data_IF_703280767108
#
_entry.id   IF_703280767108
#
_cell.length_a   1.000
_cell.length_b   1.000
_cell.length_c   1.000
_cell.angle_alpha   90.00
_cell.angle_beta   90.00
_cell.angle_gamma   90.00
#
_symmetry.space_group_name_H-M   'P 1'
#
loop_
_entity.id
_entity.type
_entity.pdbx_description
1 polymer ?
#
# COMPACT_ATOMS: atom_id res chain seq x y z
N UNK A 1 -25.25 -13.82 -7.30
CA UNK A 1 -23.60 -13.27 -8.00
C UNK A 1 -23.53 -11.99 -7.68
N UNK A 2 -24.13 -11.54 -7.88
CA UNK A 2 -24.12 -9.58 -7.34
C UNK A 2 -23.03 -9.01 -5.69
N UNK A 3 -23.58 -9.74 -4.94
CA UNK A 3 -23.41 -9.56 -3.60
C UNK A 3 -21.72 -10.11 -3.75
N UNK A 4 -21.56 -11.27 -3.90
CA UNK A 4 -20.01 -12.17 -3.91
C UNK A 4 -19.32 -11.03 -4.56
N UNK A 5 -19.57 -10.23 -5.90
CA UNK A 5 -18.55 -9.14 -6.53
C UNK A 5 -18.46 -7.99 -5.29
N UNK A 6 -19.37 -7.44 -5.09
CA UNK A 6 -18.92 -6.04 -3.85
C UNK A 6 -18.38 -6.67 -2.56
N UNK A 7 -18.38 -7.84 -2.26
CA UNK A 7 -17.40 -8.31 -1.19
C UNK A 7 -16.27 -8.52 -1.82
N UNK A 8 -15.41 -8.93 -2.70
CA UNK A 8 -14.28 -9.21 -3.61
C UNK A 8 -14.10 -7.41 -3.64
N UNK A 9 -14.58 -6.90 -4.42
CA UNK A 9 -13.90 -5.21 -4.48
C UNK A 9 -13.46 -4.52 -2.98
N UNK A 10 -14.63 -5.11 -1.69
CA UNK A 10 -14.52 -4.30 -0.44
C UNK A 10 -13.35 -5.11 0.10
N UNK A 11 -12.59 -6.19 -0.30
CA UNK A 11 -11.51 -7.08 -0.16
C UNK A 11 -10.34 -6.60 -0.78
N UNK A 12 -10.06 -6.03 -1.74
CA UNK A 12 -9.56 -5.38 -2.49
C UNK A 12 -8.84 -3.81 -1.96
N UNK A 13 -10.31 -3.53 -2.16
CA UNK A 13 -9.89 -2.09 -1.47
C UNK A 13 -9.28 -2.31 -0.38
N UNK A 14 -10.06 -2.93 0.93
CA UNK A 14 -9.40 -3.45 2.32
C UNK A 14 -7.81 -3.52 2.10
N UNK A 15 -7.56 -4.27 1.14
CA UNK A 15 -5.84 -4.73 1.28
C UNK A 15 -5.09 -3.70 0.58
N UNK A 16 -5.67 -2.87 -0.47
CA UNK A 16 -5.00 -1.49 -0.75
C UNK A 16 -4.97 -0.58 0.51
N UNK A 17 -5.91 -0.11 1.04
CA UNK A 17 -6.46 0.77 2.44
C UNK A 17 -4.79 0.10 3.47
N UNK A 18 -4.93 -0.88 3.66
CA UNK A 18 -4.14 -1.60 4.47
C UNK A 18 -2.02 -1.10 3.91
N UNK A 19 -1.62 -1.14 2.57
CA UNK A 19 -0.73 -0.75 2.20
C UNK A 19 -0.25 0.07 2.42
N UNK A 20 -1.29 1.49 1.83
CA UNK A 20 -1.48 3.00 2.28
C UNK A 20 -1.29 3.04 3.87
N UNK A 21 -1.61 2.26 4.61
CA UNK A 21 -1.71 3.01 6.32
C UNK A 21 0.11 2.72 6.23
N UNK A 22 0.79 1.58 6.40
CA UNK A 22 1.91 0.80 6.25
C UNK A 22 3.08 2.20 5.61
N UNK A 23 2.64 2.19 4.49
CA UNK A 23 3.47 3.40 3.80
C UNK A 23 3.33 5.29 4.62
N UNK A 24 2.45 5.28 5.22
CA UNK A 24 2.21 6.95 5.88
C UNK A 24 2.87 6.15 7.31
N UNK A 25 2.92 5.24 8.14
CA UNK A 25 4.08 4.74 8.96
C UNK A 25 5.49 4.86 8.71
N UNK A 26 5.64 4.40 7.26
CA UNK A 26 7.06 4.60 7.37
C UNK A 26 7.81 5.78 6.65
N UNK A 27 6.71 6.66 5.98
CA UNK A 27 6.57 8.24 5.90
C UNK A 27 6.62 9.08 7.40
N UNK A 28 6.21 8.54 8.11
CA UNK A 28 6.21 8.92 9.85
C UNK A 28 7.41 8.56 10.55
N UNK A 29 7.52 7.42 10.50
CA UNK A 29 8.93 7.07 11.12
C UNK A 29 10.25 7.91 9.90
N UNK A 30 10.51 7.68 9.06
CA UNK A 30 11.20 8.35 8.22
C UNK A 30 11.72 10.50 8.71
N UNK A 31 9.95 11.05 8.85
CA UNK A 31 10.39 12.37 9.32
C UNK A 31 10.86 12.36 10.42
N UNK A 32 10.44 11.29 11.76
CA UNK A 32 11.04 11.34 12.97
C UNK A 32 12.62 10.79 13.36
N UNK A 33 12.90 10.22 12.26
CA UNK A 33 14.18 9.82 12.52
C UNK A 33 15.12 11.19 11.96
N UNK A 34 14.89 11.58 10.61
CA UNK A 34 15.33 12.87 10.25
C UNK A 34 14.93 14.42 10.45
N UNK A 35 14.40 14.19 11.39
CA UNK A 35 13.43 15.85 11.88
C UNK A 35 14.52 17.02 12.41
N UNK A 36 16.29 16.36 12.55
CA UNK A 36 16.85 17.46 12.61
C UNK A 36 17.69 17.92 11.63
N UNK A 37 17.00 17.66 10.34
CA UNK A 37 17.77 17.54 8.87
C UNK A 37 16.47 17.93 8.14
N UNK A 38 14.89 17.73 8.33
CA UNK A 38 13.89 18.45 8.22
C UNK A 38 13.40 18.85 8.95
N UNK A 39 13.62 20.94 8.34
CA UNK A 39 12.47 21.54 9.30
C UNK A 39 11.14 21.49 8.90
N UNK A 40 10.29 21.07 9.97
CA UNK A 40 8.83 20.80 9.73
C UNK A 40 8.58 21.35 11.21
N UNK A 41 7.64 22.78 11.18
CA UNK A 41 7.72 23.75 12.69
C UNK A 41 6.46 23.37 13.20
N UNK A 42 5.59 22.00 12.70
CA UNK A 42 4.27 22.07 13.34
C UNK A 42 3.85 20.52 12.55
N UNK A 43 2.97 19.95 13.19
CA UNK A 43 2.17 18.85 13.27
C UNK A 43 0.98 19.11 12.04
N UNK A 44 0.81 20.56 12.11
CA UNK A 44 -0.37 20.79 10.44
C UNK A 44 0.56 20.73 9.22
N UNK A 45 1.95 21.82 9.23
CA UNK A 45 2.52 21.48 8.36
C UNK A 45 3.26 20.12 7.46
N UNK A 46 3.50 19.03 8.34
CA UNK A 46 3.60 17.68 8.38
C UNK A 46 2.67 16.84 7.44
N UNK A 47 1.23 17.29 8.36
CA UNK A 47 0.21 16.69 7.52
C UNK A 47 0.08 17.40 6.14
N UNK A 48 0.22 18.42 5.76
CA UNK A 48 -0.10 19.20 4.83
C UNK A 48 1.35 18.80 3.81
N UNK A 49 2.91 18.47 3.99
CA UNK A 49 3.34 17.88 3.59
C UNK A 49 2.93 16.54 3.36
N UNK A 50 2.56 15.09 3.95
CA UNK A 50 2.59 13.88 4.17
C UNK A 50 1.28 14.03 3.03
N UNK A 51 0.16 14.81 2.85
CA UNK A 51 -1.14 14.88 1.83
C UNK A 51 -0.70 15.09 0.27
N UNK A 52 0.35 15.97 0.08
CA UNK A 52 1.08 15.83 -1.07
C UNK A 52 1.66 14.36 -1.31
N UNK A 53 2.74 14.02 -0.39
CA UNK A 53 3.22 13.31 -0.74
C UNK A 53 2.08 11.72 -0.83
N UNK A 54 1.38 11.37 -0.67
CA UNK A 54 0.34 10.59 -0.30
C UNK A 54 0.14 10.51 -2.20
N UNK A 55 -0.02 11.43 -2.85
CA UNK A 55 -0.18 11.22 -4.34
C UNK A 55 1.24 10.64 -4.86
N UNK A 56 2.20 10.63 -4.68
CA UNK A 56 3.05 9.83 -4.78
C UNK A 56 3.56 8.37 -4.71
N UNK A 57 2.93 8.17 -3.09
CA UNK A 57 2.40 7.03 -2.69
C UNK A 57 1.55 6.20 -3.78
N UNK A 58 0.27 6.65 -4.04
CA UNK A 58 -0.74 6.05 -4.88
C UNK A 58 0.10 6.05 -6.12
N UNK A 59 0.66 6.62 -6.60
CA UNK A 59 1.08 6.11 -8.20
C UNK A 59 2.36 4.39 -7.60
N UNK A 60 3.11 4.83 -6.47
CA UNK A 60 4.15 3.37 -6.21
C UNK A 60 3.16 2.37 -6.12
N UNK A 61 2.35 2.32 -5.22
CA UNK A 61 1.55 1.29 -4.57
C UNK A 61 0.54 0.98 -5.43
N UNK A 62 -0.14 1.59 -6.46
CA UNK A 62 -1.03 1.07 -8.27
C UNK A 62 -0.21 0.62 -8.74
N UNK A 63 1.60 0.77 -9.28
CA UNK A 63 2.47 0.09 -9.95
C UNK A 63 3.07 -1.07 -9.46
N UNK A 64 3.36 -1.16 -7.70
CA UNK A 64 3.67 -2.25 -7.06
C UNK A 64 2.40 -3.20 -7.02
N UNK A 65 1.29 -2.80 -7.07
CA UNK A 65 -0.01 -3.93 -6.78
C UNK A 65 -0.46 -3.68 -8.35
N UNK A 66 -0.46 -3.70 -9.34
CA UNK A 66 -0.64 -4.17 -10.89
C UNK A 66 -0.99 -5.31 -11.18
N UNK A 67 -0.30 -6.10 -10.97
CA UNK A 67 -0.23 -7.56 -11.18
C UNK A 67 -1.68 -8.16 -10.43
N UNK A 68 -1.59 -7.75 -8.89
CA UNK A 68 -2.71 -8.21 -7.96
C UNK A 68 -3.79 -7.53 -8.27
N UNK A 69 -4.04 -6.23 -8.56
CA UNK A 69 -5.24 -5.43 -8.63
C UNK A 69 -5.75 -6.37 -9.53
N UNK A 70 -5.06 -6.51 -10.75
CA UNK A 70 -5.21 -7.08 -12.14
C UNK A 70 -6.17 -8.38 -11.98
N UNK A 71 -5.21 -9.11 -11.04
CA UNK A 71 -5.57 -11.00 -11.09
C UNK A 71 -6.70 -10.96 -9.81
N UNK A 72 -7.48 -9.79 -9.13
CA UNK A 72 -8.94 -9.61 -8.04
C UNK A 72 -9.35 -9.21 -8.73
N UNK A 73 -9.52 -8.74 -10.37
CA UNK A 73 -10.64 -7.87 -10.53
C UNK A 73 -10.95 -8.82 -11.87
N UNK A 74 -10.03 -9.59 -12.58
CA UNK A 74 -10.60 -10.77 -13.52
C UNK A 74 -12.22 -11.35 -13.05
N UNK A 75 -12.96 -11.42 -13.77
CA UNK A 75 -13.96 -11.82 -13.12
C UNK A 75 -13.83 -13.63 -13.47
N UNK A 76 -12.88 -13.90 -13.53
CA UNK A 76 -12.91 -15.75 -13.38
C UNK A 76 -13.44 -16.74 -11.98
N UNK A 77 -14.37 -17.57 -12.41
CA UNK A 77 -14.95 -18.31 -11.91
C UNK A 77 -13.89 -19.27 -10.61
N UNK A 78 -12.64 -19.14 -10.89
CA UNK A 78 -11.62 -19.65 -10.04
C UNK A 78 -11.34 -18.67 -9.07
N UNK A 79 -11.89 -17.45 -8.74
CA UNK A 79 -11.36 -16.44 -7.57
C UNK A 79 -11.60 -16.95 -6.24
N UNK A 80 -12.49 -17.47 -6.32
CA UNK A 80 -12.89 -18.10 -4.55
C UNK A 80 -12.36 -19.24 -4.11
N UNK A 81 -11.39 -19.70 -5.21
CA UNK A 81 -10.79 -21.33 -5.40
C UNK A 81 -10.04 -20.86 -4.32
N UNK A 82 -9.52 -22.11 -3.08
CA UNK A 82 -8.20 -21.57 -2.09
C UNK A 82 -7.24 -21.53 -2.75
N UNK A 83 -6.35 -22.38 -3.89
CA UNK A 83 -5.08 -22.45 -4.53
C UNK A 83 -5.15 -20.90 -5.04
N UNK A 84 -6.37 -20.79 -5.89
CA UNK A 84 -5.79 -18.79 -6.59
C UNK A 84 -5.92 -18.21 -4.97
N UNK A 85 -6.54 -18.00 -4.00
CA UNK A 85 -6.65 -17.30 -3.06
C UNK A 85 -5.08 -17.21 -2.12
N UNK A 86 -4.40 -18.49 -2.58
CA UNK A 86 -3.16 -18.76 -1.76
C UNK A 86 -2.10 -17.97 -2.37
N UNK A 87 -2.15 -18.27 -3.69
CA UNK A 87 -1.17 -17.46 -5.00
C UNK A 87 -1.48 -16.04 -4.70
N UNK A 88 -2.52 -15.14 -4.52
CA UNK A 88 -2.60 -14.06 -4.76
C UNK A 88 -2.20 -13.30 -3.48
N UNK A 89 -2.35 -14.12 -2.50
CA UNK A 89 -1.94 -13.81 -0.82
C UNK A 89 0.02 -13.69 -1.06
N UNK A 90 0.16 -14.85 -1.70
CA UNK A 90 2.33 -14.71 -1.74
C UNK A 90 2.39 -13.43 -3.11
N UNK A 91 1.26 -13.30 -4.17
CA UNK A 91 1.85 -11.97 -4.64
C UNK A 91 1.92 -10.98 -3.92
N UNK A 92 0.32 -10.48 -2.83
CA UNK A 92 0.32 -9.27 -2.36
C UNK A 92 1.33 -9.33 -1.36
N UNK A 93 1.97 -10.24 -0.47
CA UNK A 93 2.81 -10.58 0.25
C UNK A 93 3.94 -10.04 0.08
N UNK A 94 4.28 -10.98 -1.00
CA UNK A 94 5.79 -10.38 -1.41
C UNK A 94 6.60 -9.56 -1.95
N UNK A 95 5.41 -8.90 -3.17
CA UNK A 95 5.21 -7.26 -4.06
C UNK A 95 5.56 -6.19 -2.52
N UNK A 96 4.76 -6.28 -1.89
CA UNK A 96 4.53 -4.94 -1.03
C UNK A 96 5.43 -5.28 0.32
N UNK A 97 5.73 -6.29 0.69
CA UNK A 97 6.84 -6.65 1.71
C UNK A 97 8.34 -6.26 0.92
N UNK A 98 8.59 -6.34 -0.26
CA UNK A 98 9.86 -6.07 -0.86
C UNK A 98 9.47 -4.27 -1.14
N UNK A 99 8.35 -4.17 -1.60
CA UNK A 99 8.48 -2.18 -1.61
C UNK A 99 8.54 -1.97 -0.58
N UNK A 100 7.71 -2.42 1.00
CA UNK A 100 7.87 -1.67 1.90
C UNK A 100 9.12 -1.82 2.17
N UNK A 101 9.94 -2.53 2.34
CA UNK A 101 11.39 -2.81 3.12
C UNK A 101 12.28 -1.75 2.36
N UNK A 102 12.11 -1.34 0.82
CA UNK A 102 12.89 -0.49 0.11
C UNK A 102 12.68 0.90 0.68
N UNK A 103 11.09 1.10 1.25
CA UNK A 103 11.18 2.25 1.89
C UNK A 103 12.20 2.48 3.34
N UNK A 104 12.80 1.61 3.60
CA UNK A 104 13.47 2.04 4.90
C UNK A 104 15.23 1.89 4.51
N UNK A 105 15.25 1.94 3.29
CA UNK A 105 16.73 1.71 3.10
C UNK A 105 17.58 3.00 3.03
N UNK A 106 16.71 4.09 3.07
CA UNK A 106 16.72 5.63 3.33
C UNK A 106 16.40 6.39 4.43
N UNK A 107 16.26 5.24 5.47
CA UNK A 107 15.29 6.48 7.31
C UNK A 107 16.64 6.80 7.49
N UNK A 108 17.70 6.46 7.66
CA UNK A 108 18.80 7.18 8.24
C UNK A 108 20.11 8.02 7.54
N UNK A 109 19.93 9.46 7.54
CA UNK A 109 20.62 10.37 7.18
C UNK A 109 21.39 11.19 8.02
#
# INVERSE_FOLDING_TARGET
>A
MKESRFREIYVLLYRLGLVFLFYQIARLLFWFFNRNLIKIESASEYFNIAYYGTAFDTTAILYINALFILLSIIPLTINTKKSYQKMLFWVYFVTNGLAYAMNFGDFVY
#
